data_IF_125067610282
#
_entry.id   IF_125067610282
#
_cell.length_a   1.000
_cell.length_b   1.000
_cell.length_c   1.000
_cell.angle_alpha   90.00
_cell.angle_beta   90.00
_cell.angle_gamma   90.00
#
_symmetry.space_group_name_H-M   'P 1'
#
loop_
_entity.id
_entity.type
_entity.pdbx_description
1 polymer ?
#
# COMPACT_ATOMS: atom_id res chain seq x y z
N UNK A 1 -21.15 -16.59 25.60
CA UNK A 1 -20.91 -16.26 24.23
C UNK A 1 -19.65 -16.20 24.50
N UNK A 2 -18.56 -16.71 23.52
CA UNK A 2 -17.49 -16.29 23.37
C UNK A 2 -17.14 -14.73 22.45
N UNK A 3 -16.28 -14.19 23.11
CA UNK A 3 -15.54 -13.11 22.88
C UNK A 3 -15.77 -12.77 21.13
N UNK A 4 -16.06 -11.59 20.78
CA UNK A 4 -15.76 -11.15 19.14
C UNK A 4 -14.37 -10.10 18.81
N UNK A 5 -14.16 -11.10 17.59
CA UNK A 5 -12.75 -10.10 17.15
C UNK A 5 -13.27 -8.92 16.85
N UNK A 6 -12.55 -8.09 16.20
CA UNK A 6 -12.78 -6.43 15.89
C UNK A 6 -13.33 -6.45 14.57
N UNK A 7 -13.06 -7.95 13.35
CA UNK A 7 -13.64 -8.04 12.71
C UNK A 7 -15.50 -8.15 12.50
N UNK A 8 -15.45 -9.11 14.09
CA UNK A 8 -16.89 -9.89 14.04
C UNK A 8 -17.57 -8.88 14.25
N UNK A 9 -16.67 -7.24 15.49
CA UNK A 9 -17.50 -6.17 15.68
C UNK A 9 -17.69 -5.25 14.86
N UNK A 10 -17.19 -5.22 13.71
CA UNK A 10 -17.44 -3.96 12.70
C UNK A 10 -18.40 -4.94 11.80
N UNK A 11 -18.20 -6.26 11.12
CA UNK A 11 -19.24 -7.04 10.59
C UNK A 11 -20.22 -6.61 11.17
N UNK A 12 -20.73 -7.15 12.03
CA UNK A 12 -21.82 -7.22 12.73
C UNK A 12 -22.99 -5.75 12.74
N UNK A 13 -21.76 -4.56 12.79
CA UNK A 13 -22.09 -3.37 13.17
C UNK A 13 -22.80 -2.96 11.37
N UNK A 14 -22.60 -3.81 10.52
CA UNK A 14 -22.97 -3.13 9.10
C UNK A 14 -23.65 -4.10 8.47
N UNK A 15 -24.05 -5.42 9.03
CA UNK A 15 -24.79 -5.69 8.35
C UNK A 15 -26.32 -5.28 7.96
N UNK A 16 -26.86 -5.57 6.76
CA UNK A 16 -28.15 -4.43 6.56
C UNK A 16 -28.86 -5.54 6.14
N UNK A 17 -28.72 -6.94 5.80
CA UNK A 17 -29.52 -7.88 5.45
C UNK A 17 -28.57 -9.59 5.97
N UNK A 18 -29.06 -10.23 6.11
CA UNK A 18 -28.41 -11.72 6.70
C UNK A 18 -29.06 -12.18 5.33
N UNK A 19 -28.16 -13.40 4.57
CA UNK A 19 -28.96 -14.03 3.33
C UNK A 19 -27.77 -15.41 2.90
N UNK A 20 -28.15 -16.08 3.99
CA UNK A 20 -27.49 -17.56 3.70
C UNK A 20 -26.59 -17.19 4.39
N UNK A 21 -25.23 -17.88 3.00
CA UNK A 21 -23.63 -17.77 3.46
C UNK A 21 -22.90 -16.12 3.01
N UNK A 22 -23.68 -15.31 2.41
CA UNK A 22 -23.53 -14.13 2.31
C UNK A 22 -24.30 -12.99 2.92
N UNK A 23 -23.52 -12.23 3.48
CA UNK A 23 -24.53 -10.98 3.66
C UNK A 23 -24.60 -9.59 3.12
N UNK A 24 -25.43 -8.77 3.68
CA UNK A 24 -25.82 -7.08 2.68
C UNK A 24 -24.82 -6.59 3.06
N UNK A 25 -23.80 -5.92 3.22
CA UNK A 25 -23.19 -5.49 3.92
C UNK A 25 -23.36 -3.97 3.67
N UNK A 26 -23.81 -2.85 4.73
CA UNK A 26 -23.64 -1.48 4.18
C UNK A 26 -22.03 -1.03 4.19
N UNK A 27 -22.02 0.15 2.92
CA UNK A 27 -20.60 0.46 2.63
C UNK A 27 -20.65 2.39 3.48
N UNK A 28 -19.72 2.66 4.18
CA UNK A 28 -19.50 3.77 5.10
C UNK A 28 -18.49 4.93 4.09
N UNK A 29 -17.87 4.21 3.05
CA UNK A 29 -16.76 5.19 2.38
C UNK A 29 -16.72 4.31 1.01
N UNK A 30 -16.73 4.77 -0.30
CA UNK A 30 -16.11 4.50 -1.44
C UNK A 30 -15.27 5.31 -2.19
N UNK A 31 -14.36 5.14 -2.58
CA UNK A 31 -13.52 5.77 -3.27
C UNK A 31 -13.44 5.33 -4.67
N UNK A 32 -13.16 5.81 -5.90
CA UNK A 32 -13.29 5.92 -7.33
C UNK A 32 -11.76 5.99 -7.97
N UNK A 33 -10.90 5.34 -9.05
CA UNK A 33 -10.00 5.81 -9.56
C UNK A 33 -10.33 5.42 -10.76
N UNK A 34 -9.68 6.25 -12.10
CA UNK A 34 -9.87 5.98 -13.57
C UNK A 34 -9.76 5.13 -13.86
N UNK A 35 -9.14 3.95 -13.45
CA UNK A 35 -8.83 2.60 -14.42
C UNK A 35 -9.87 1.74 -14.19
N UNK A 36 -10.55 1.58 -13.11
CA UNK A 36 -11.54 0.88 -13.47
C UNK A 36 -13.08 1.31 -12.78
N UNK A 37 -13.45 2.25 -12.65
CA UNK A 37 -14.63 2.92 -12.03
C UNK A 37 -15.62 3.59 -13.33
N UNK A 38 -14.60 3.93 -14.05
CA UNK A 38 -15.54 4.67 -15.50
C UNK A 38 -16.70 3.68 -16.29
N UNK A 39 -16.32 1.97 -16.07
CA UNK A 39 -17.12 1.20 -16.72
C UNK A 39 -18.17 0.95 -16.03
N UNK A 40 -18.23 0.93 -14.66
CA UNK A 40 -19.72 1.00 -13.70
C UNK A 40 -20.49 2.23 -13.72
N UNK A 41 -19.95 3.30 -14.48
CA UNK A 41 -20.52 4.61 -14.37
C UNK A 41 -21.35 4.59 -15.87
N UNK A 42 -20.74 3.46 -16.76
CA UNK A 42 -21.48 3.21 -18.00
C UNK A 42 -22.89 2.19 -17.35
N UNK A 43 -22.21 1.55 -17.22
CA UNK A 43 -23.53 0.08 -16.72
C UNK A 43 -24.48 1.02 -15.82
N UNK A 44 -24.25 1.97 -14.63
CA UNK A 44 -25.89 2.41 -14.32
C UNK A 44 -26.12 3.26 -15.14
N UNK A 45 -25.54 3.85 -15.73
CA UNK A 45 -26.15 5.30 -17.60
C UNK A 45 -27.19 4.34 -17.97
N UNK A 46 -26.60 3.12 -18.71
CA UNK A 46 -27.32 1.76 -19.26
C UNK A 46 -28.49 1.61 -18.51
N UNK A 47 -28.59 1.05 -17.37
CA UNK A 47 -29.75 1.15 -16.54
C UNK A 47 -30.70 1.85 -16.08
N UNK A 48 -30.62 3.24 -16.53
CA UNK A 48 -30.91 4.51 -15.94
C UNK A 48 -31.15 4.52 -14.33
N UNK A 49 -29.67 4.37 -13.60
CA UNK A 49 -29.73 4.48 -12.47
C UNK A 49 -28.72 5.85 -12.28
N UNK A 50 -29.00 6.27 -11.04
CA UNK A 50 -27.92 7.36 -10.30
C UNK A 50 -26.80 7.33 -9.40
N UNK A 51 -26.56 8.06 -8.69
CA UNK A 51 -24.97 7.48 -7.54
C UNK A 51 -25.97 7.57 -6.17
N UNK A 52 -25.95 6.85 -5.07
CA UNK A 52 -27.24 6.71 -4.28
C UNK A 52 -26.55 7.45 -3.56
N UNK A 53 -25.09 7.61 -2.55
CA UNK A 53 -24.59 8.83 -1.84
C UNK A 53 -23.33 9.30 -2.08
N UNK A 54 -23.80 10.19 -3.18
CA UNK A 54 -22.53 11.21 -3.42
C UNK A 54 -21.43 11.79 -2.31
N UNK A 55 -22.28 12.09 -0.97
CA UNK A 55 -21.41 12.44 -0.05
C UNK A 55 -20.59 11.09 0.88
N UNK A 56 -20.85 10.07 0.23
CA UNK A 56 -20.10 9.04 0.65
C UNK A 56 -19.02 8.43 -0.38
N UNK A 57 -18.79 9.32 -1.57
CA UNK A 57 -18.45 8.75 -2.52
C UNK A 57 -16.82 9.90 -3.17
N UNK A 58 -15.88 9.55 -3.33
CA UNK A 58 -14.59 10.11 -3.36
C UNK A 58 -14.20 9.72 -4.91
N UNK A 59 -14.09 10.45 -5.91
CA UNK A 59 -13.21 10.11 -7.07
C UNK A 59 -11.84 11.09 -7.01
N UNK A 60 -10.71 10.36 -7.38
CA UNK A 60 -9.28 10.64 -7.24
C UNK A 60 -8.38 10.42 -8.31
N UNK A 61 -7.92 10.71 -9.34
CA UNK A 61 -6.76 10.62 -10.59
C UNK A 61 -5.55 10.18 -9.81
N UNK A 62 -5.07 8.87 -9.91
CA UNK A 62 -3.64 8.83 -9.38
C UNK A 62 -2.37 7.52 -9.93
N UNK A 63 -3.34 7.17 -11.61
CA UNK A 63 -2.84 5.79 -11.92
C UNK A 63 -1.75 6.47 -13.29
N UNK A 64 -2.84 7.47 -13.86
CA UNK A 64 -2.70 7.18 -15.65
C UNK A 64 -1.34 9.19 -15.42
N UNK A 65 -1.65 9.69 -13.76
CA UNK A 65 -1.24 11.08 -13.87
C UNK A 65 0.21 10.82 -14.42
N UNK A 66 0.92 11.68 -14.91
CA UNK A 66 2.52 12.05 -14.96
C UNK A 66 3.43 12.28 -13.53
N UNK A 67 4.33 11.68 -13.23
CA UNK A 67 4.72 12.34 -11.89
C UNK A 67 5.88 13.54 -12.28
N UNK A 68 5.73 13.91 -13.56
CA UNK A 68 7.01 14.60 -14.13
C UNK A 68 6.10 16.43 -14.58
N UNK A 69 4.92 15.95 -14.34
CA UNK A 69 4.23 17.23 -15.10
C UNK A 69 2.71 17.58 -14.92
N UNK A 70 2.26 18.16 -14.48
CA UNK A 70 0.41 18.69 -14.23
C UNK A 70 -0.20 18.59 -15.75
N UNK A 71 0.53 17.87 -17.06
CA UNK A 71 -0.37 17.93 -17.94
C UNK A 71 -1.49 16.51 -18.35
N UNK A 72 -2.17 16.31 -19.09
CA UNK A 72 -3.05 15.51 -19.29
C UNK A 72 -2.73 14.10 -20.38
N UNK A 73 -1.56 15.34 -21.26
CA UNK A 73 -0.99 14.10 -21.97
C UNK A 73 0.51 13.79 -21.47
N UNK A 74 0.91 13.79 -19.83
CA UNK A 74 1.99 13.70 -20.15
C UNK A 74 2.39 12.09 -19.77
N UNK A 75 1.33 11.30 -19.72
CA UNK A 75 1.52 9.76 -19.98
C UNK A 75 0.82 9.22 -21.03
N UNK A 76 0.65 10.08 -22.01
CA UNK A 76 0.02 9.41 -22.97
C UNK A 76 -1.48 9.69 -23.64
N UNK A 77 -1.72 9.35 -24.68
CA UNK A 77 -3.59 9.54 -25.36
C UNK A 77 -4.27 8.10 -24.78
N UNK A 78 -3.90 6.93 -24.29
CA UNK A 78 -4.69 6.39 -23.61
C UNK A 78 -4.89 6.88 -22.33
N UNK A 79 -3.65 6.80 -21.36
CA UNK A 79 -4.18 7.51 -20.29
C UNK A 79 -4.98 8.96 -20.45
N UNK A 80 -4.88 10.04 -21.00
CA UNK A 80 -5.82 11.03 -20.90
C UNK A 80 -6.98 10.34 -21.41
N UNK A 81 -7.11 9.54 -22.50
CA UNK A 81 -8.63 9.12 -22.55
C UNK A 81 -9.41 8.62 -21.26
N UNK A 82 -8.71 7.88 -20.71
CA UNK A 82 -9.68 7.24 -18.96
C UNK A 82 -9.70 8.27 -18.49
N UNK A 83 -8.62 9.42 -18.70
CA UNK A 83 -9.00 10.50 -17.05
C UNK A 83 -10.25 11.58 -17.66
N UNK A 84 -10.00 11.65 -19.00
CA UNK A 84 -11.01 12.60 -19.71
C UNK A 84 -12.78 12.21 -19.61
N UNK A 85 -12.42 10.99 -19.64
CA UNK A 85 -14.11 10.02 -19.46
C UNK A 85 -14.09 9.62 -18.40
N UNK A 86 -13.10 9.55 -17.01
CA UNK A 86 -13.30 9.69 -15.69
C UNK A 86 -13.96 10.76 -15.19
N UNK A 87 -13.74 12.04 -15.74
CA UNK A 87 -13.83 13.82 -15.02
C UNK A 87 -14.95 13.71 -15.56
N UNK A 88 -15.87 12.98 -16.95
CA UNK A 88 -16.98 13.54 -17.53
C UNK A 88 -17.88 12.92 -16.34
N UNK A 89 -17.44 11.39 -16.42
CA UNK A 89 -18.17 10.58 -15.41
C UNK A 89 -18.92 11.28 -14.06
N UNK A 90 -17.52 11.75 -13.75
CA UNK A 90 -17.70 12.37 -12.08
C UNK A 90 -18.51 13.55 -11.94
N UNK A 91 -18.50 14.53 -13.39
CA UNK A 91 -19.36 15.55 -13.58
C UNK A 91 -20.65 15.26 -14.10
N UNK A 92 -20.95 14.37 -14.96
CA UNK A 92 -22.57 13.74 -14.76
C UNK A 92 -23.74 12.76 -13.90
N UNK A 93 -22.64 12.46 -12.97
CA UNK A 93 -23.48 12.04 -11.88
C UNK A 93 -23.09 12.20 -10.46
N UNK A 94 -22.45 13.63 -10.59
CA UNK A 94 -22.17 14.75 -9.54
C UNK A 94 -21.64 14.14 -8.18
N UNK A 95 -20.46 13.66 -8.74
CA UNK A 95 -19.68 13.08 -7.82
C UNK A 95 -17.94 13.56 -7.90
N UNK A 96 -17.88 14.44 -6.15
CA UNK A 96 -16.69 15.34 -6.23
C UNK A 96 -15.01 14.55 -6.66
N UNK A 97 -14.79 14.99 -7.33
CA UNK A 97 -13.26 14.53 -8.10
C UNK A 97 -12.03 15.30 -7.95
N UNK A 98 -11.00 15.25 -7.45
CA UNK A 98 -9.89 15.36 -7.07
C UNK A 98 -8.51 14.75 -8.35
N UNK A 99 -9.05 15.99 -9.19
CA UNK A 99 -8.72 15.87 -10.98
C UNK A 99 -6.63 16.00 -10.82
N UNK A 100 -6.16 16.35 -11.52
CA UNK A 100 -4.61 16.18 -11.80
C UNK A 100 -4.29 17.72 -11.46
N UNK A 101 -5.25 18.42 -11.34
CA UNK A 101 -5.34 19.95 -10.56
C UNK A 101 -5.47 20.47 -9.63
N UNK A 102 -6.25 19.23 -8.87
CA UNK A 102 -6.41 19.82 -7.54
C UNK A 102 -5.32 19.41 -6.66
N UNK A 103 -5.32 20.47 -5.79
CA UNK A 103 -3.89 20.71 -4.71
C UNK A 103 -4.00 19.58 -4.09
N UNK A 104 -4.80 18.59 -3.85
CA UNK A 104 -4.89 17.51 -2.63
C UNK A 104 -4.84 16.31 -3.62
N UNK A 105 -4.74 16.10 -4.97
CA UNK A 105 -4.60 14.87 -5.84
C UNK A 105 -3.10 13.81 -5.17
N UNK A 106 -3.35 13.01 -5.30
CA UNK A 106 -2.35 11.72 -4.86
C UNK A 106 -3.03 10.56 -5.29
N UNK A 107 -2.32 9.32 -4.68
CA UNK A 107 -2.66 8.27 -4.54
C UNK A 107 -4.10 8.09 -3.85
N UNK A 108 -4.64 7.23 -3.98
CA UNK A 108 -6.20 7.04 -3.31
C UNK A 108 -6.36 6.70 -1.70
N UNK A 109 -5.43 5.72 -1.27
CA UNK A 109 -4.72 5.56 -0.25
C UNK A 109 -4.06 6.08 0.79
N UNK A 110 -3.16 7.10 0.16
CA UNK A 110 -2.50 7.89 0.76
C UNK A 110 -3.57 9.01 1.47
N UNK A 111 -4.18 9.19 0.44
CA UNK A 111 -5.22 10.79 0.53
C UNK A 111 -6.33 10.77 1.69
N UNK A 112 -6.68 9.30 1.06
CA UNK A 112 -8.21 9.20 1.69
C UNK A 112 -7.71 9.23 3.53
N UNK A 113 -6.66 9.01 4.05
CA UNK A 113 -6.72 9.03 5.55
C UNK A 113 -6.01 10.12 5.69
N UNK A 114 -5.14 10.89 4.56
CA UNK A 114 -4.46 12.40 5.48
C UNK A 114 -5.56 13.04 5.62
N UNK A 115 -6.48 13.38 4.37
CA UNK A 115 -8.00 13.89 5.03
C UNK A 115 -8.88 13.57 5.88
N UNK A 116 -8.67 12.24 6.54
CA UNK A 116 -9.66 12.00 7.71
C UNK A 116 -11.06 11.47 7.02
N UNK A 117 -11.06 10.62 6.11
CA UNK A 117 -12.19 9.86 5.05
C UNK A 117 -12.15 8.48 5.49
N UNK A 118 -11.02 7.96 6.44
CA UNK A 118 -11.11 6.71 6.53
C UNK A 118 -10.81 6.74 8.38
N UNK A 119 -12.23 6.04 8.51
CA UNK A 119 -12.63 6.40 9.92
C UNK A 119 -12.40 4.77 10.86
N UNK A 120 -12.55 4.60 11.81
CA UNK A 120 -12.31 3.72 13.12
C UNK A 120 -14.33 3.00 12.81
N UNK A 121 -13.96 1.25 12.25
CA UNK A 121 -15.03 0.56 12.62
C UNK A 121 -16.11 0.87 11.31
N UNK A 122 -15.60 1.69 9.83
CA UNK A 122 -16.01 1.79 8.50
C UNK A 122 -16.04 0.46 7.80
N UNK A 123 -17.02 0.25 7.02
CA UNK A 123 -16.89 -0.34 5.58
C UNK A 123 -16.34 0.82 4.50
N UNK A 124 -14.86 0.15 4.30
CA UNK A 124 -14.33 0.85 3.01
C UNK A 124 -14.08 0.55 1.64
N UNK A 125 -14.65 1.16 0.40
CA UNK A 125 -14.85 -0.06 -0.94
C UNK A 125 -13.83 0.91 -1.55
N UNK A 126 -13.23 0.35 -3.16
CA UNK A 126 -12.20 0.62 -4.24
C UNK A 126 -12.39 -0.13 -4.56
N UNK A 127 -12.11 0.62 -6.41
CA UNK A 127 -11.78 -0.51 -7.28
C UNK A 127 -10.45 -0.95 -7.17
N UNK A 128 -9.46 -1.02 -6.12
CA UNK A 128 -7.95 -1.00 -6.11
C UNK A 128 -8.04 -2.24 -5.02
N UNK A 129 -6.92 -2.72 -5.36
CA UNK A 129 -6.93 -4.33 -4.29
C UNK A 129 -5.99 -3.82 -2.99
N UNK A 130 -5.49 -2.25 -2.90
CA UNK A 130 -4.50 -2.04 -2.03
C UNK A 130 -5.86 -1.23 -0.84
N UNK A 131 -6.69 -1.21 -1.26
CA UNK A 131 -7.88 -0.56 -0.29
C UNK A 131 -7.85 -1.13 1.05
N UNK A 132 -7.14 -2.41 1.27
CA UNK A 132 -6.86 -3.06 2.72
C UNK A 132 -6.10 -2.18 3.58
N UNK A 133 -5.35 -0.93 2.87
CA UNK A 133 -4.11 -0.17 3.51
C UNK A 133 -5.29 0.61 4.74
N UNK A 134 -6.51 0.92 4.70
CA UNK A 134 -7.11 1.35 5.58
C UNK A 134 -7.80 0.99 6.66
N UNK A 135 -7.58 -0.62 6.53
CA UNK A 135 -7.64 -1.55 7.76
C UNK A 135 -6.61 -0.83 9.02
N UNK A 136 -5.75 -0.20 8.53
CA UNK A 136 -4.61 0.36 9.71
C UNK A 136 -5.66 1.18 10.99
N UNK A 137 -6.66 1.97 10.33
CA UNK A 137 -7.49 1.76 11.52
C UNK A 137 -8.61 1.51 12.10
N UNK A 138 -8.73 0.25 11.97
CA UNK A 138 -9.67 -0.61 12.18
C UNK A 138 -11.11 -0.99 11.50
N UNK A 139 -10.60 -0.25 10.12
CA UNK A 139 -11.44 0.00 9.09
C UNK A 139 -11.96 -1.53 8.33
N UNK A 140 -12.58 -2.16 8.30
CA UNK A 140 -13.11 -3.38 6.97
C UNK A 140 -12.88 -2.35 5.89
N UNK A 141 -11.73 -2.82 4.74
CA UNK A 141 -11.74 -1.72 4.18
C UNK A 141 -10.96 -3.06 2.86
N UNK A 142 -11.45 -3.01 1.78
CA UNK A 142 -11.32 -4.55 0.53
C UNK A 142 -11.84 -3.67 -0.87
N UNK A 143 -10.48 -4.65 -1.74
CA UNK A 143 -11.23 -3.90 -3.00
C UNK A 143 -12.01 -4.91 -3.65
N UNK A 144 -13.12 -3.91 -4.69
CA UNK A 144 -13.77 -4.88 -5.32
C UNK A 144 -14.13 -4.58 -7.00
N UNK A 145 -14.84 -4.89 -7.58
CA UNK A 145 -14.76 -5.37 -8.95
C UNK A 145 -15.36 -4.80 -9.21
N UNK A 146 -15.64 -4.25 -11.12
CA UNK A 146 -16.28 -3.17 -11.43
C UNK A 146 -17.87 -3.25 -11.14
N UNK A 147 -18.36 -4.70 -11.39
CA UNK A 147 -19.97 -4.82 -10.94
C UNK A 147 -20.38 -4.49 -9.64
N UNK A 148 -19.14 -4.87 -8.50
CA UNK A 148 -19.32 -4.35 -7.15
C UNK A 148 -19.61 -2.58 -6.94
N UNK A 149 -18.26 -2.05 -7.73
CA UNK A 149 -18.65 -0.54 -7.84
C UNK A 149 -19.69 0.09 -8.43
N UNK A 150 -20.12 -0.81 -9.50
CA UNK A 150 -21.68 -0.42 -9.95
C UNK A 150 -22.89 -0.61 -8.78
N UNK A 151 -22.56 -1.56 -7.79
CA UNK A 151 -23.95 -1.85 -6.95
C UNK A 151 -23.56 -0.93 -5.95
N UNK A 152 -22.46 -0.53 -5.44
CA UNK A 152 -22.20 -0.36 -3.98
C UNK A 152 -22.67 1.34 -4.69
N UNK A 153 -22.36 2.02 -6.18
CA UNK A 153 -22.91 3.62 -6.27
C UNK A 153 -24.32 3.87 -6.64
N UNK A 154 -25.24 2.27 -6.95
CA UNK A 154 -26.82 2.36 -6.88
C UNK A 154 -27.58 2.19 -5.93
N UNK A 155 -26.63 1.49 -4.83
CA UNK A 155 -27.49 0.83 -3.09
C UNK A 155 -26.92 1.83 -2.19
N UNK A 156 -25.55 1.50 -2.24
CA UNK A 156 -24.46 1.71 -0.86
C UNK A 156 -24.34 1.25 0.15
N UNK A 157 -24.64 -0.18 -0.44
CA UNK A 157 -24.03 -1.50 0.13
C UNK A 157 -23.68 -2.75 -0.63
N UNK A 158 -22.94 -4.03 -0.51
CA UNK A 158 -22.24 -5.14 -1.10
C UNK A 158 -22.66 -6.25 -0.54
N UNK A 159 -22.55 -6.82 -1.42
CA UNK A 159 -22.53 -8.68 -0.96
C UNK A 159 -21.67 -9.03 -0.96
N UNK A 160 -21.14 -9.97 0.55
CA UNK A 160 -19.84 -10.39 1.03
C UNK A 160 -20.44 -11.48 1.68
N UNK A 161 -19.46 -12.96 1.29
CA UNK A 161 -19.30 -13.50 2.43
C UNK A 161 -18.04 -13.08 3.39
N UNK A 162 -18.87 -14.12 4.12
CA UNK A 162 -17.84 -12.93 5.50
C UNK A 162 -16.36 -14.70 5.57
N UNK A 163 -15.34 -13.71 5.89
CA UNK A 163 -14.02 -14.74 5.62
C UNK A 163 -13.83 -14.98 7.16
N UNK A 164 -13.22 -16.06 7.02
CA UNK A 164 -12.18 -16.08 8.35
C UNK A 164 -11.55 -15.38 9.03
N UNK A 165 -11.37 -15.37 10.75
CA UNK A 165 -10.37 -14.84 11.66
C UNK A 165 -8.96 -14.80 11.24
N UNK A 166 -7.65 -14.42 11.12
CA UNK A 166 -6.39 -15.06 11.46
C UNK A 166 -5.44 -14.00 12.14
N UNK A 167 -5.12 -14.17 12.81
CA UNK A 167 -4.54 -13.17 13.88
C UNK A 167 -2.78 -13.32 13.45
N UNK A 168 -2.41 -12.30 13.58
CA UNK A 168 -0.98 -12.11 13.47
C UNK A 168 -0.50 -11.37 14.93
N UNK A 169 0.42 -12.06 15.44
CA UNK A 169 0.50 -11.87 17.09
C UNK A 169 2.12 -10.91 16.64
N UNK A 170 2.56 -10.01 16.97
CA UNK A 170 3.85 -9.63 16.92
C UNK A 170 4.66 -9.21 18.18
N UNK A 171 5.60 -9.25 18.46
CA UNK A 171 6.02 -8.98 19.67
C UNK A 171 7.71 -8.80 19.51
N UNK A 172 8.24 -8.05 20.27
CA UNK A 172 9.46 -7.73 20.55
C UNK A 172 9.44 -6.36 19.88
N UNK A 173 11.31 -6.05 19.37
CA UNK A 173 11.30 -4.80 18.47
C UNK A 173 11.81 -4.97 17.64
N UNK A 174 11.76 -3.95 16.37
CA UNK A 174 11.93 -3.64 15.05
C UNK A 174 13.48 -2.78 15.57
N UNK A 175 14.73 -3.36 14.79
CA UNK A 175 15.68 -2.47 14.94
C UNK A 175 16.14 -1.39 14.31
N UNK A 176 16.56 -0.55 14.05
CA UNK A 176 16.72 0.68 13.46
C UNK A 176 16.58 0.87 11.92
N UNK A 177 17.00 -0.22 11.50
CA UNK A 177 17.14 0.03 10.35
C UNK A 177 16.08 -0.78 9.50
N UNK A 178 15.02 -1.47 10.51
CA UNK A 178 14.04 -1.78 9.77
C UNK A 178 12.81 -1.49 9.65
N UNK A 179 11.56 -1.92 8.83
CA UNK A 179 10.70 -1.20 9.28
C UNK A 179 9.58 -2.09 8.68
N UNK A 180 8.16 -1.16 8.98
CA UNK A 180 6.97 -2.35 8.58
C UNK A 180 7.33 -2.78 7.16
N UNK A 181 7.49 -2.32 6.16
CA UNK A 181 8.16 -3.05 4.88
C UNK A 181 8.54 -4.42 5.03
N UNK A 182 9.68 -4.20 6.23
CA UNK A 182 10.47 -5.56 6.35
C UNK A 182 9.60 -6.25 7.02
N UNK A 183 9.29 -5.94 7.88
CA UNK A 183 8.09 -6.48 8.82
C UNK A 183 7.19 -7.67 8.17
N UNK A 184 6.25 -7.19 6.75
CA UNK A 184 5.57 -7.05 6.31
C UNK A 184 6.12 -8.61 5.13
N UNK A 185 7.11 -8.00 4.35
CA UNK A 185 7.86 -9.09 3.32
C UNK A 185 8.20 -10.18 3.98
N UNK A 186 8.94 -9.83 5.82
CA UNK A 186 8.72 -11.33 6.33
C UNK A 186 7.63 -12.03 6.83
N UNK A 187 6.37 -11.71 6.90
CA UNK A 187 5.75 -12.38 7.52
C UNK A 187 5.31 -13.33 5.79
N UNK A 188 5.58 -12.41 4.64
CA UNK A 188 4.45 -13.10 3.22
C UNK A 188 5.86 -14.25 3.29
N UNK A 189 7.49 -14.22 3.93
CA UNK A 189 8.29 -15.14 3.66
C UNK A 189 7.93 -16.44 4.43
N UNK A 190 7.51 -16.14 5.51
CA UNK A 190 7.14 -17.09 6.08
C UNK A 190 5.64 -17.98 6.16
N UNK A 191 4.81 -17.48 5.07
CA UNK A 191 3.22 -17.68 4.80
C UNK A 191 3.09 -18.20 4.04
N UNK A 192 3.75 -17.41 2.85
CA UNK A 192 3.27 -18.20 1.57
C UNK A 192 2.81 -16.17 1.16
N UNK A 193 2.66 -16.05 -0.10
CA UNK A 193 1.73 -15.05 -1.00
C UNK A 193 -0.16 -15.54 -0.99
N UNK A 194 0.08 -17.24 -0.68
CA UNK A 194 -1.73 -17.79 -0.15
C UNK A 194 -1.94 -18.18 1.05
N UNK A 195 -1.10 -17.48 2.26
CA UNK A 195 -1.21 -18.34 3.46
C UNK A 195 -1.99 -17.68 4.25
N UNK A 196 -2.43 -16.27 3.71
CA UNK A 196 -3.70 -15.82 4.20
C UNK A 196 -5.19 -16.04 3.99
N UNK A 197 -5.27 -16.72 2.07
CA UNK A 197 -6.48 -16.63 1.57
C UNK A 197 -7.37 -17.62 2.36
N UNK A 198 -8.64 -16.27 2.23
CA UNK A 198 -10.04 -16.87 2.93
C UNK A 198 -10.16 -16.43 4.35
N UNK A 199 -8.95 -15.50 4.51
CA UNK A 199 -9.14 -14.87 6.09
C UNK A 199 -8.74 -13.31 5.82
N UNK A 200 -9.58 -12.66 6.97
CA UNK A 200 -9.24 -11.27 7.66
C UNK A 200 -8.06 -11.47 8.35
N UNK A 201 -7.01 -10.47 8.04
CA UNK A 201 -5.44 -10.45 8.86
C UNK A 201 -5.88 -9.78 10.21
N UNK A 202 -5.85 -10.07 11.34
CA UNK A 202 -6.00 -8.65 12.35
C UNK A 202 -4.29 -8.53 13.21
N UNK A 203 -3.64 -7.84 12.81
CA UNK A 203 -2.52 -7.24 13.51
C UNK A 203 -2.71 -7.09 14.81
N UNK A 204 -1.69 -7.74 15.66
CA UNK A 204 -1.82 -7.37 17.56
C UNK A 204 -0.06 -7.47 17.76
N UNK A 205 0.01 -7.00 18.94
CA UNK A 205 0.92 -7.29 20.24
C UNK A 205 1.73 -5.97 20.40
N UNK A 206 2.79 -6.13 20.73
CA UNK A 206 3.81 -4.82 21.47
C UNK A 206 4.14 -4.36 20.53
N UNK A 207 4.27 -4.87 19.25
CA UNK A 207 5.37 -4.04 18.12
C UNK A 207 4.22 -3.09 17.57
N UNK A 208 2.85 -3.79 17.17
CA UNK A 208 1.65 -3.21 16.78
C UNK A 208 1.88 -1.76 17.73
N UNK A 209 1.45 -1.86 18.30
CA UNK A 209 1.03 -0.94 19.70
C UNK A 209 2.10 0.54 19.65
N UNK A 210 3.00 0.37 18.79
CA UNK A 210 4.72 1.02 18.98
C UNK A 210 4.49 1.93 17.54
N UNK A 211 4.00 1.10 16.71
CA UNK A 211 4.04 1.44 15.46
C UNK A 211 3.26 2.83 15.24
N UNK A 212 3.70 4.00 14.33
CA UNK A 212 3.05 4.96 13.73
C UNK A 212 2.22 4.59 12.98
N UNK A 213 0.62 5.57 12.59
CA UNK A 213 -0.31 5.40 11.77
C UNK A 213 0.57 4.86 10.22
N UNK A 214 1.49 5.37 9.87
CA UNK A 214 2.36 5.70 8.39
C UNK A 214 2.39 4.26 8.32
N UNK A 215 3.52 3.44 9.46
CA UNK A 215 3.55 2.13 9.63
C UNK A 215 2.82 0.86 9.41
N UNK A 216 1.76 1.05 10.21
CA UNK A 216 0.86 -0.01 9.87
C UNK A 216 -0.11 0.35 9.06
N UNK A 217 -0.47 1.10 7.84
CA UNK A 217 -0.82 1.50 6.84
C UNK A 217 0.06 0.89 6.03
N UNK A 218 1.49 0.84 5.77
CA UNK A 218 2.77 0.07 5.30
C UNK A 218 2.12 -1.56 5.36
N UNK A 219 1.80 -2.10 6.72
CA UNK A 219 1.06 -3.61 7.10
C UNK A 219 -0.14 -4.13 6.58
N UNK A 220 -0.68 -2.94 6.68
CA UNK A 220 -2.38 -3.50 6.15
C UNK A 220 -2.03 -3.38 4.85
N UNK A 221 -1.59 -2.78 4.11
CA UNK A 221 -1.58 -2.46 2.58
C UNK A 221 -1.07 -3.74 1.74
N UNK A 222 0.33 -4.45 2.45
CA UNK A 222 0.47 -5.78 1.71
C UNK A 222 0.24 -6.70 2.82
N UNK A 223 -0.71 -7.01 3.34
CA UNK A 223 -1.77 -8.41 3.39
C UNK A 223 -2.16 -9.00 2.57
N UNK A 224 -2.87 -7.97 1.34
CA UNK A 224 -3.24 -8.53 -0.23
C UNK A 224 -1.99 -9.38 -0.79
N UNK A 225 -0.94 -9.15 -0.39
CA UNK A 225 0.03 -10.03 -1.28
C UNK A 225 0.57 -11.10 -0.17
N UNK A 226 0.17 -11.44 0.49
CA UNK A 226 -0.04 -12.64 0.90
C UNK A 226 -1.76 -13.42 1.35
N UNK A 227 -2.48 -12.99 0.26
CA UNK A 227 -3.40 -13.51 -0.06
C UNK A 227 -4.83 -13.20 0.91
N UNK A 228 -4.51 -12.63 2.14
CA UNK A 228 -5.64 -11.98 2.75
C UNK A 228 -6.29 -11.23 1.95
N UNK A 229 -7.86 -11.33 2.64
CA UNK A 229 -8.81 -10.37 2.15
C UNK A 229 -8.73 -9.12 2.36
N UNK A 230 -8.32 -8.74 3.81
CA UNK A 230 -8.06 -7.19 4.58
C UNK A 230 -7.32 -7.56 5.24
N UNK A 231 -6.67 -6.53 5.81
CA UNK A 231 -5.91 -6.20 7.29
C UNK A 231 -6.69 -5.35 8.28
N UNK A 232 -6.44 -5.56 9.74
CA UNK A 232 -6.84 -4.36 10.56
C UNK A 232 -6.00 -4.55 11.62
N UNK A 233 -6.09 -3.48 12.44
CA UNK A 233 -5.25 -3.12 13.50
C UNK A 233 -6.06 -2.18 14.10
N UNK A 234 -6.60 -2.26 15.58
CA UNK A 234 -7.47 -2.22 16.35
C UNK A 234 -6.89 -0.48 16.70
N UNK A 235 -7.64 0.19 16.71
CA UNK A 235 -7.68 1.72 16.63
C UNK A 235 -7.17 2.16 18.70
N UNK A 236 -6.16 2.79 18.22
CA UNK A 236 -5.62 3.17 19.71
C UNK A 236 -5.06 4.96 19.83
N UNK A 237 -4.78 5.37 20.65
CA UNK A 237 -4.16 6.84 20.81
C UNK A 237 -3.48 7.17 19.67
N UNK A 238 -3.12 6.79 19.15
CA UNK A 238 -2.35 6.71 17.85
C UNK A 238 -2.82 6.97 16.94
N UNK A 239 -3.75 6.00 16.55
CA UNK A 239 -5.20 6.31 15.90
C UNK A 239 -5.63 7.85 15.62
N UNK A 240 -6.45 7.78 17.13
CA UNK A 240 -6.94 8.84 17.75
C UNK A 240 -6.24 10.85 17.29
N UNK A 241 -5.35 10.48 17.79
CA UNK A 241 -4.13 11.26 17.56
C UNK A 241 -3.87 11.76 15.76
N UNK A 242 -3.46 11.13 14.76
CA UNK A 242 -3.57 11.09 13.86
C UNK A 242 -5.00 11.51 13.12
N UNK A 243 -6.51 11.30 13.72
CA UNK A 243 -7.82 11.87 12.80
C UNK A 243 -8.03 13.23 13.86
N UNK A 244 -7.37 13.70 14.51
CA UNK A 244 -7.72 14.66 15.23
C UNK A 244 -7.06 15.80 14.26
N UNK A 245 -8.29 16.78 14.26
CA UNK A 245 -8.30 17.85 13.65
C UNK A 245 -7.67 17.97 11.40
N UNK A 246 -8.08 16.78 11.40
CA UNK A 246 -8.02 16.32 10.09
C UNK A 246 -9.55 17.17 9.42
N UNK A 247 -9.52 17.28 8.04
CA UNK A 247 -10.71 17.74 7.56
C UNK A 247 -12.10 17.15 7.68
N UNK A 248 -11.89 15.97 7.57
CA UNK A 248 -12.92 14.95 7.13
C UNK A 248 -13.30 14.19 8.51
N UNK A 249 -12.60 14.20 9.35
CA UNK A 249 -12.72 13.70 10.81
C UNK A 249 -13.66 14.51 11.53
N UNK A 250 -14.49 13.94 12.13
CA UNK A 250 -15.46 14.85 13.48
C UNK A 250 -14.49 15.65 14.26
N UNK A 251 -15.39 16.31 14.79
CA UNK A 251 -14.80 17.56 15.87
C UNK A 251 -15.50 18.04 16.97
N UNK A 252 -14.98 18.21 17.72
CA UNK A 252 -15.27 18.58 19.42
C UNK A 252 -15.95 17.57 19.82
N UNK A 253 -17.05 18.01 20.19
CA UNK A 253 -17.94 16.99 20.97
C UNK A 253 -18.06 15.66 20.65
N UNK A 254 -18.08 15.83 19.03
CA UNK A 254 -18.33 14.79 18.42
C UNK A 254 -17.19 13.62 18.40
N UNK A 255 -16.01 14.47 18.35
CA UNK A 255 -14.85 13.46 17.85
C UNK A 255 -14.65 12.67 19.44
N UNK A 256 -15.15 13.08 20.77
CA UNK A 256 -14.98 12.76 21.69
C UNK A 256 -15.63 11.76 22.34
N UNK A 257 -16.71 12.04 21.30
CA UNK A 257 -18.04 10.35 21.50
C UNK A 257 -17.38 9.59 20.81
N UNK A 258 -16.68 9.96 19.80
CA UNK A 258 -16.38 8.67 18.45
C UNK A 258 -15.10 8.28 18.69
N UNK A 259 -14.17 9.06 19.51
CA UNK A 259 -13.14 8.25 20.38
C UNK A 259 -13.44 7.10 21.75
N UNK A 260 -14.64 7.56 22.77
CA UNK A 260 -14.88 6.50 23.24
C UNK A 260 -15.56 5.68 22.36
N UNK A 261 -16.42 5.67 21.26
CA UNK A 261 -16.58 4.62 20.55
C UNK A 261 -15.87 3.71 20.03
N UNK A 262 -14.50 4.08 19.65
CA UNK A 262 -13.34 3.65 18.77
C UNK A 262 -12.48 3.05 19.78
N UNK A 263 -12.19 3.12 21.31
CA UNK A 263 -12.03 2.66 22.00
C UNK A 263 -12.65 1.11 22.28
N UNK A 264 -14.19 0.92 21.71
CA UNK A 264 -14.40 -0.29 21.67
C UNK A 264 -14.16 -1.36 20.84
N UNK A 265 -13.35 -0.65 19.86
CA UNK A 265 -12.89 -1.62 18.73
C UNK A 265 -11.28 -2.46 18.98
N UNK A 266 -12.03 -3.34 19.82
CA UNK A 266 -10.71 -3.90 19.48
C UNK A 266 -11.18 -5.47 20.04
N UNK A 267 -10.75 -6.68 19.57
CA UNK A 267 -10.74 -7.85 20.22
C UNK A 267 -11.10 -8.09 21.47
N UNK A 268 -12.09 -9.13 22.02
CA UNK A 268 -12.81 -9.55 23.47
C UNK A 268 -11.62 -10.40 23.70
N UNK A 269 -10.80 -10.41 25.07
CA UNK A 269 -9.53 -11.70 25.43
C UNK A 269 -10.09 -12.52 25.29
N UNK A 270 -11.05 -12.91 24.81
CA UNK A 270 -11.76 -14.22 24.95
C UNK A 270 -12.23 -14.41 23.05
N UNK A 271 -11.57 -13.97 22.21
CA UNK A 271 -12.39 -13.58 20.99
C UNK A 271 -11.59 -15.07 19.96
N UNK A 272 -12.05 -15.31 19.37
CA UNK A 272 -11.99 -16.77 18.86
C UNK A 272 -11.29 -16.55 17.47
N UNK A 273 -10.11 -16.87 17.03
CA UNK A 273 -9.72 -16.90 15.80
C UNK A 273 -9.32 -18.24 15.40
N UNK A 274 -9.70 -18.10 13.91
CA UNK A 274 -8.79 -19.43 12.86
C UNK A 274 -8.18 -20.18 12.77
N UNK A 275 -6.99 -19.03 12.97
CA UNK A 275 -5.68 -19.34 12.77
C UNK A 275 -4.88 -18.06 13.89
N UNK A 276 -3.54 -18.51 14.30
CA UNK A 276 -2.74 -17.97 14.99
C UNK A 276 -1.59 -17.93 14.25
N UNK A 277 -0.41 -16.64 13.77
CA UNK A 277 0.69 -16.77 13.73
C UNK A 277 1.38 -15.90 14.84
N UNK A 278 2.49 -16.30 14.98
CA UNK A 278 3.02 -15.55 16.24
C UNK A 278 4.75 -15.08 15.46
N UNK A 279 4.76 -13.72 15.41
CA UNK A 279 6.14 -13.83 14.69
C UNK A 279 6.88 -12.45 15.82
N UNK A 280 8.09 -12.72 16.33
CA UNK A 280 8.97 -11.78 17.02
C UNK A 280 9.76 -10.70 16.01
N UNK A 281 9.38 -9.66 16.17
CA UNK A 281 9.99 -8.31 15.78
C UNK A 281 11.64 -8.60 15.93
N UNK A 282 12.57 -9.17 16.64
CA UNK A 282 13.79 -9.21 16.77
C UNK A 282 14.46 -9.65 15.37
N UNK A 283 13.75 -10.71 14.71
CA UNK A 283 14.34 -11.63 13.87
C UNK A 283 14.18 -11.23 12.38
N UNK A 284 13.65 -10.34 12.54
CA UNK A 284 13.55 -9.15 11.12
C UNK A 284 14.60 -8.57 10.59
N UNK A 285 15.05 -8.85 9.67
CA UNK A 285 15.86 -7.92 9.03
C UNK A 285 15.78 -7.05 7.56
N UNK A 286 16.41 -6.45 7.32
CA UNK A 286 16.16 -5.71 5.95
C UNK A 286 16.12 -6.79 4.64
N UNK A 287 14.77 -6.71 4.21
CA UNK A 287 14.52 -7.62 3.20
C UNK A 287 14.65 -7.16 1.77
N UNK A 288 15.10 -8.19 0.91
CA UNK A 288 14.69 -8.01 -0.19
C UNK A 288 14.10 -8.87 -1.30
N UNK A 289 12.97 -8.48 -1.98
CA UNK A 289 12.95 -9.61 -2.57
C UNK A 289 14.12 -10.36 -4.18
N UNK A 290 14.19 -11.45 -4.50
CA UNK A 290 15.03 -12.00 -5.41
C UNK A 290 14.16 -12.53 -6.70
N UNK A 291 13.12 -12.26 -6.31
CA UNK A 291 11.91 -13.42 -7.36
C UNK A 291 11.02 -12.32 -8.27
N UNK A 292 10.17 -12.84 -8.46
CA UNK A 292 9.05 -12.38 -8.92
C UNK A 292 7.56 -11.97 -8.47
N UNK A 293 7.79 -12.33 -7.55
CA UNK A 293 6.92 -11.95 -6.54
C UNK A 293 7.00 -11.64 -5.21
N UNK A 294 6.09 -10.94 -3.98
CA UNK A 294 6.80 -10.96 -2.88
C UNK A 294 7.35 -12.00 -2.18
N UNK A 295 6.66 -13.40 -2.08
CA UNK A 295 7.42 -14.16 -1.15
C UNK A 295 8.34 -14.89 -2.02
N UNK A 296 9.39 -14.41 -2.96
CA UNK A 296 10.18 -14.76 -2.83
C UNK A 296 11.64 -13.55 -2.75
N UNK A 297 11.48 -13.46 -1.07
CA UNK A 297 12.24 -12.48 -0.56
C UNK A 297 13.24 -13.40 0.11
N UNK A 298 14.40 -12.43 0.48
CA UNK A 298 15.47 -12.80 2.07
C UNK A 298 16.21 -11.52 2.17
N UNK A 299 16.43 -11.56 3.55
CA UNK A 299 17.55 -10.51 4.42
C UNK A 299 18.45 -10.07 3.34
N UNK A 300 18.83 -9.14 3.00
CA UNK A 300 19.70 -8.32 2.29
C UNK A 300 20.94 -8.40 1.94
N UNK A 301 21.33 -9.10 3.25
CA UNK A 301 22.48 -9.84 3.55
C UNK A 301 23.69 -11.32 2.88
N UNK A 302 21.84 -11.85 2.31
CA UNK A 302 21.21 -13.36 2.36
C UNK A 302 22.16 -13.37 0.85
N UNK A 303 22.16 -14.31 0.29
CA UNK A 303 22.60 -15.10 -1.23
C UNK A 303 21.06 -15.26 -1.79
N UNK A 304 20.95 -15.36 -3.26
CA UNK A 304 20.07 -15.90 -4.20
C UNK A 304 19.82 -17.19 -3.79
N UNK A 305 18.51 -17.78 -3.42
CA UNK A 305 18.38 -19.39 -3.06
C UNK A 305 18.97 -19.93 -4.13
N UNK A 306 19.05 -21.37 -4.11
CA UNK A 306 19.66 -22.75 -5.13
C UNK A 306 18.02 -23.34 -5.04
N UNK A 307 17.29 -22.95 -6.90
CA UNK A 307 16.26 -23.74 -6.69
C UNK A 307 16.03 -25.41 -6.59
N UNK A 308 17.59 -26.04 -6.55
CA UNK A 308 17.36 -26.92 -5.87
C UNK A 308 17.38 -27.46 -4.49
N UNK A 309 17.35 -26.40 -3.74
CA UNK A 309 17.15 -26.63 -2.29
C UNK A 309 15.37 -26.94 -1.53
N UNK A 310 15.13 -26.20 -2.65
CA UNK A 310 13.70 -25.71 -2.06
C UNK A 310 12.85 -27.86 -2.76
N UNK A 311 11.80 -28.36 -1.44
CA UNK A 311 11.49 -29.67 -1.50
C UNK A 311 10.52 -29.82 -2.91
N UNK A 312 9.44 -28.94 -2.75
CA UNK A 312 8.31 -28.80 -3.42
C UNK A 312 8.59 -28.17 -5.20
N UNK A 313 8.09 -29.66 -6.17
CA UNK A 313 8.70 -29.79 -7.59
C UNK A 313 8.28 -28.08 -8.20
N UNK A 314 7.08 -27.62 -8.20
CA UNK A 314 6.24 -26.47 -8.25
C UNK A 314 7.18 -25.14 -7.84
N UNK A 315 7.84 -25.15 -6.50
CA UNK A 315 8.35 -23.92 -6.26
C UNK A 315 9.61 -23.96 -7.12
N UNK A 316 10.48 -25.48 -7.02
CA UNK A 316 11.64 -25.49 -7.64
C UNK A 316 11.12 -24.50 -9.56
N UNK A 317 10.13 -25.43 -10.05
CA UNK A 317 9.97 -24.58 -11.31
C UNK A 317 9.80 -23.10 -11.23
N UNK A 318 8.76 -22.25 -10.49
CA UNK A 318 8.71 -21.15 -10.41
C UNK A 318 10.62 -20.53 -9.72
N UNK A 319 11.07 -21.12 -8.59
CA UNK A 319 12.13 -20.36 -8.71
C UNK A 319 13.30 -20.21 -10.23
N UNK A 320 13.37 -21.19 -10.83
CA UNK A 320 14.09 -21.33 -11.50
C UNK A 320 13.75 -19.83 -13.03
N UNK A 321 12.17 -19.96 -13.11
CA UNK A 321 11.77 -18.99 -14.34
C UNK A 321 11.97 -18.08 -13.69
N UNK A 322 11.64 -17.58 -12.08
CA UNK A 322 12.01 -15.95 -11.60
C UNK A 322 13.22 -15.80 -11.55
N UNK A 323 14.85 -16.45 -11.65
CA UNK A 323 16.13 -16.34 -11.60
C UNK A 323 16.06 -16.39 -12.94
N UNK A 324 16.06 -16.55 -13.82
CA UNK A 324 16.11 -16.69 -15.64
C UNK A 324 15.52 -15.05 -16.06
N UNK A 325 14.22 -14.59 -15.32
CA UNK A 325 13.15 -13.65 -15.68
C UNK A 325 14.19 -12.32 -15.00
N UNK A 326 14.76 -12.55 -13.86
CA UNK A 326 15.34 -11.66 -12.65
C UNK A 326 17.04 -11.46 -13.17
N UNK A 327 17.37 -12.34 -13.92
CA UNK A 327 19.09 -12.33 -14.43
C UNK A 327 19.47 -12.54 -13.24
N UNK A 328 19.29 -13.58 -12.55
CA UNK A 328 19.99 -13.64 -11.29
C UNK A 328 20.96 -15.31 -10.76
N UNK A 329 21.48 -15.62 -10.68
CA UNK A 329 22.09 -16.63 -10.28
C UNK A 329 22.43 -17.35 -9.55
N UNK A 330 22.19 -18.38 -8.74
CA UNK A 330 21.87 -19.44 -7.50
C UNK A 330 22.94 -18.95 -7.10
N UNK A 331 22.90 -18.53 -5.51
CA UNK A 331 24.12 -18.83 -4.31
C UNK A 331 24.41 -16.99 -4.54
N UNK A 332 25.18 -16.15 -5.64
CA UNK A 332 25.36 -15.23 -6.17
C UNK A 332 24.87 -13.88 -4.76
N UNK A 333 25.51 -13.05 -4.01
CA UNK A 333 25.30 -12.61 -2.80
C UNK A 333 24.17 -11.06 -3.40
N UNK A 334 23.08 -11.07 -3.00
CA UNK A 334 22.05 -10.36 -2.86
C UNK A 334 22.53 -8.41 -3.08
N UNK A 335 23.70 -8.42 -2.18
CA UNK A 335 24.61 -7.08 -2.14
C UNK A 335 25.50 -7.02 -3.68
N UNK A 336 25.94 -8.24 -4.88
CA UNK A 336 26.45 -7.98 -5.80
C UNK A 336 25.36 -7.70 -6.86
N UNK A 337 23.94 -7.54 -6.51
CA UNK A 337 22.96 -6.99 -7.57
C UNK A 337 23.22 -5.85 -7.74
N UNK A 338 23.51 -5.34 -8.86
CA UNK A 338 23.34 -3.66 -9.67
C UNK A 338 22.10 -3.41 -9.73
N UNK A 339 22.43 -2.26 -9.30
CA UNK A 339 20.58 -1.20 -9.56
C UNK A 339 20.67 -0.08 -10.84
N UNK A 340 20.03 -0.69 -11.60
CA UNK A 340 19.38 0.78 -13.11
C UNK A 340 19.17 2.09 -12.04
N UNK A 341 17.50 1.83 -11.16
CA UNK A 341 16.90 2.79 -11.12
C UNK A 341 16.37 2.41 -9.33
N UNK A 342 15.98 3.47 -8.98
CA UNK A 342 15.60 3.46 -7.96
C UNK A 342 13.86 4.48 -7.55
N UNK A 343 12.97 3.45 -6.80
CA UNK A 343 11.63 4.62 -6.81
C UNK A 343 10.92 4.22 -5.05
N UNK A 344 11.32 5.23 -4.89
CA UNK A 344 10.79 5.66 -3.71
C UNK A 344 9.10 6.31 -3.58
N UNK A 345 8.33 5.78 -3.50
CA UNK A 345 6.69 6.19 -3.70
C UNK A 345 5.81 4.81 -3.31
N UNK A 346 4.39 4.90 -4.08
CA UNK A 346 3.10 4.30 -4.51
C UNK A 346 2.58 4.35 -2.84
N UNK A 347 1.54 3.46 -2.82
CA UNK A 347 0.54 3.83 -2.01
C UNK A 347 0.86 3.08 -0.79
N UNK A 348 2.43 2.15 -1.00
CA UNK A 348 3.12 1.59 0.34
C UNK A 348 3.55 2.46 1.07
N UNK A 349 4.14 3.42 0.38
CA UNK A 349 5.71 4.09 1.18
C UNK A 349 5.85 5.64 0.67
N UNK A 350 4.68 6.36 0.14
CA UNK A 350 4.81 7.65 -0.32
C UNK A 350 4.84 9.02 0.91
N UNK A 351 4.45 8.26 2.11
CA UNK A 351 3.67 9.24 3.01
C UNK A 351 4.63 10.24 3.85
N UNK A 352 4.58 11.13 4.17
CA UNK A 352 5.59 11.78 5.18
C UNK A 352 6.65 11.47 5.64
N UNK A 353 6.68 10.42 6.34
CA UNK A 353 7.51 9.46 7.48
C UNK A 353 8.18 8.92 6.80
N UNK A 354 7.91 8.11 5.41
CA UNK A 354 8.56 7.36 4.68
C UNK A 354 9.75 8.73 3.81
N UNK A 355 9.22 9.90 2.84
CA UNK A 355 10.11 10.44 3.02
C UNK A 355 10.72 11.24 3.67
N UNK A 356 10.71 11.47 5.05
CA UNK A 356 11.34 12.03 5.71
C UNK A 356 12.54 10.82 6.21
N UNK A 357 12.41 10.00 6.37
CA UNK A 357 13.15 8.56 6.67
C UNK A 357 14.70 8.42 4.85
N UNK A 358 13.81 8.90 3.99
CA UNK A 358 14.45 8.57 2.71
C UNK A 358 15.92 10.21 2.97
N UNK A 359 15.14 11.35 3.58
CA UNK A 359 15.58 12.30 3.00
C UNK A 359 16.68 12.25 4.57
N UNK A 360 16.24 11.79 5.51
CA UNK A 360 17.79 11.62 6.61
C UNK A 360 18.83 10.59 6.26
N UNK A 361 18.71 9.59 5.36
CA UNK A 361 19.60 8.36 5.05
C UNK A 361 20.33 9.60 3.58
N UNK A 362 19.92 9.89 3.16
CA UNK A 362 20.18 11.14 1.61
C UNK A 362 21.16 12.03 1.77
N UNK A 363 21.04 12.42 3.12
CA UNK A 363 21.63 13.54 3.56
C UNK A 363 23.23 13.81 3.40
N UNK A 364 23.52 14.85 2.89
CA UNK A 364 25.12 14.27 2.70
C UNK A 364 25.80 13.56 1.50
N UNK A 365 24.92 12.99 0.66
CA UNK A 365 25.75 11.71 0.38
C UNK A 365 25.01 12.68 -1.05
N UNK A 366 25.28 11.27 -2.06
CA UNK A 366 25.12 11.53 -3.20
C UNK A 366 24.44 10.02 -3.92
N UNK A 367 23.45 10.02 -5.08
CA UNK A 367 23.22 8.88 -5.94
C UNK A 367 24.08 8.89 -6.57
N UNK A 368 24.27 6.98 -6.43
CA UNK A 368 25.89 6.42 -8.08
C UNK A 368 25.08 7.06 -9.04
N UNK A 369 26.31 7.77 -9.94
CA UNK A 369 26.56 7.91 -11.28
C UNK A 369 25.64 7.09 -12.24
N UNK A 370 25.26 5.96 -12.20
CA UNK A 370 24.67 5.00 -12.92
C UNK A 370 23.65 4.85 -12.60
N UNK A 371 22.59 4.85 -11.35
CA UNK A 371 21.06 4.76 -10.95
C UNK A 371 20.45 6.38 -11.23
N UNK A 372 19.13 6.31 -11.66
CA UNK A 372 18.26 6.80 -11.31
C UNK A 372 17.45 6.72 -10.39
N UNK A 373 17.51 7.36 -9.62
CA UNK A 373 16.73 8.07 -8.25
C UNK A 373 15.50 8.70 -8.37
N UNK A 374 14.54 8.50 -7.91
CA UNK A 374 12.97 9.06 -8.16
C UNK A 374 12.22 8.59 -6.70
N UNK A 375 12.21 9.94 -6.42
CA UNK A 375 10.90 10.29 -5.15
C UNK A 375 9.53 10.72 -5.76
N UNK A 376 8.62 9.80 -5.41
CA UNK A 376 7.07 10.34 -5.78
C UNK A 376 6.24 10.57 -4.25
N UNK A 377 6.06 11.41 -4.03
CA UNK A 377 5.18 11.75 -2.87
C UNK A 377 3.64 11.27 -2.92
N UNK A 378 3.13 10.86 -1.83
CA UNK A 378 1.63 10.59 -2.12
C UNK A 378 0.61 11.08 -2.40
N UNK A 379 0.84 12.35 -1.86
CA UNK A 379 -0.52 13.33 -2.17
C UNK A 379 0.19 14.83 -2.31
N UNK A 380 -0.63 15.71 -2.86
CA UNK A 380 -0.37 17.01 -2.48
C UNK A 380 -0.12 17.64 -1.59
N UNK A 381 -0.64 16.76 -0.08
CA UNK A 381 -0.49 17.71 1.03
C UNK A 381 1.29 16.95 1.80
N UNK A 382 1.32 16.12 1.43
CA UNK A 382 2.67 15.12 1.62
C UNK A 382 3.95 15.42 0.99
N UNK A 383 3.18 16.17 -0.72
CA UNK A 383 3.80 17.37 -1.04
C UNK A 383 4.47 18.60 -0.70
N UNK A 384 3.59 19.08 -0.27
CA UNK A 384 3.63 20.74 0.24
C UNK A 384 4.31 20.51 1.92
N UNK A 385 4.14 19.31 2.49
CA UNK A 385 4.84 19.45 4.12
C UNK A 385 6.17 19.09 3.64
N UNK A 386 6.98 18.31 2.88
CA UNK A 386 7.98 17.35 2.67
C UNK A 386 8.59 19.01 2.26
N UNK A 387 8.56 19.68 1.21
CA UNK A 387 9.22 21.02 0.94
C UNK A 387 8.74 22.05 1.69
N UNK A 388 7.90 22.27 2.84
CA UNK A 388 8.35 22.89 3.77
C UNK A 388 9.12 22.54 4.65
N UNK A 389 9.37 21.08 5.53
CA UNK A 389 10.20 20.67 6.06
C UNK A 389 11.61 20.88 5.25
N UNK A 390 11.86 21.35 3.91
CA UNK A 390 13.02 20.99 3.09
C UNK A 390 13.27 19.43 2.41
N UNK A 391 12.63 18.59 3.01
CA UNK A 391 13.36 17.53 2.63
C UNK A 391 13.63 17.36 0.82
N UNK A 392 12.94 17.82 0.40
CA UNK A 392 12.66 17.82 -1.61
C UNK A 392 14.03 18.46 -1.51
N UNK A 393 14.65 19.82 -0.78
CA UNK A 393 15.97 20.36 -0.95
C UNK A 393 16.94 18.87 -0.44
N UNK A 394 17.30 18.31 0.48
CA UNK A 394 18.05 17.23 1.20
C UNK A 394 17.97 15.89 -0.58
N UNK A 395 16.82 15.56 -0.70
CA UNK A 395 16.39 14.94 -1.92
C UNK A 395 17.40 14.94 -3.27
N UNK A 396 16.69 16.22 -3.67
CA UNK A 396 17.23 16.69 -4.96
C UNK A 396 19.32 16.82 -4.78
N UNK A 397 19.28 17.56 -3.76
CA UNK A 397 20.87 17.44 -3.52
C UNK A 397 21.85 16.30 -3.88
N UNK A 398 21.26 15.22 -2.94
CA UNK A 398 21.87 13.99 -2.87
C UNK A 398 21.43 13.54 -4.14
N UNK A 399 20.70 14.19 -5.41
CA UNK A 399 20.70 13.78 -6.78
C UNK A 399 19.30 12.66 -7.16
N UNK A 400 18.04 12.91 -6.17
CA UNK A 400 17.36 12.16 -6.60
C UNK A 400 16.02 13.24 -7.31
N UNK A 401 15.39 12.55 -8.25
CA UNK A 401 14.43 13.50 -8.67
C UNK A 401 13.49 13.81 -8.03
N UNK A 402 12.66 15.19 -7.66
CA UNK A 402 11.65 14.61 -6.76
C UNK A 402 10.42 15.36 -7.61
N UNK A 403 9.58 13.95 -7.51
CA UNK A 403 8.72 14.27 -8.48
C UNK A 403 7.28 14.76 -8.09
N UNK A 404 6.15 14.64 -8.62
CA UNK A 404 4.49 15.14 -8.16
C UNK A 404 3.92 13.92 -7.78
N UNK A 405 2.67 13.94 -7.21
CA UNK A 405 2.24 12.79 -6.70
C UNK A 405 1.45 11.96 -7.82
N UNK A 406 1.31 10.83 -7.59
CA UNK A 406 0.91 9.54 -8.15
C UNK A 406 1.11 8.30 -8.23
N UNK A 407 0.35 7.37 -8.18
CA UNK A 407 0.85 5.48 -8.52
C UNK A 407 2.45 5.50 -8.90
N UNK A 408 2.67 6.27 -10.18
CA UNK A 408 4.16 6.66 -10.77
C UNK A 408 4.41 4.85 -11.42
N UNK A 409 5.50 4.50 -10.99
CA UNK A 409 6.01 3.31 -11.12
C UNK A 409 5.42 1.89 -10.46
N UNK A 410 4.51 2.19 -9.77
CA UNK A 410 3.73 0.90 -8.82
C UNK A 410 2.84 0.40 -10.20
N UNK A 411 2.79 0.93 -11.08
CA UNK A 411 1.35 0.04 -11.67
C UNK A 411 2.21 0.63 -13.16
N UNK A 412 3.11 1.28 -13.23
CA UNK A 412 3.50 1.21 -15.25
C UNK A 412 2.95 1.89 -15.70
N UNK A 413 1.45 2.30 -15.83
CA UNK A 413 0.49 2.85 -16.21
C UNK A 413 0.47 4.28 -16.73
N UNK A 414 1.55 5.07 -15.98
CA UNK A 414 2.38 6.50 -16.43
C UNK A 414 3.52 6.63 -17.62
N UNK A 415 4.09 7.85 -17.47
CA UNK A 415 5.26 8.02 -17.97
C UNK A 415 6.41 7.76 -17.18
N UNK A 416 6.28 6.59 -16.14
CA UNK A 416 7.43 6.23 -15.10
C UNK A 416 7.48 4.83 -15.50
N UNK A 417 8.30 4.14 -16.05
CA UNK A 417 8.41 2.43 -16.25
C UNK A 417 9.74 2.13 -16.84
N UNK A 418 10.33 0.73 -16.53
CA UNK A 418 11.47 0.09 -16.88
C UNK A 418 11.43 -0.32 -18.25
N UNK A 419 12.41 0.03 -18.51
CA UNK A 419 12.75 -0.58 -20.03
C UNK A 419 13.29 -2.18 -19.66
N UNK A 420 13.06 -3.00 -20.89
CA UNK A 420 13.89 -4.37 -21.22
C UNK A 420 15.26 -4.63 -20.22
N UNK A 421 15.49 -5.51 -19.27
CA UNK A 421 16.71 -5.46 -18.52
C UNK A 421 17.35 -4.42 -17.14
N UNK A 422 16.55 -3.68 -17.27
CA UNK A 422 16.69 -2.74 -16.18
C UNK A 422 16.23 -3.27 -14.97
N UNK A 423 16.95 -3.10 -13.87
CA UNK A 423 16.67 -3.26 -12.61
C UNK A 423 16.43 -2.20 -11.46
N UNK A 424 15.21 -2.35 -10.48
CA UNK A 424 14.88 -1.20 -9.81
C UNK A 424 14.76 -1.81 -8.73
N UNK A 425 15.50 -0.95 -7.45
CA UNK A 425 14.59 -1.33 -5.87
C UNK A 425 14.01 0.11 -5.79
N UNK A 426 12.49 -0.85 -5.73
CA UNK A 426 11.22 -0.12 -5.53
C UNK A 426 10.28 -0.84 -4.64
N UNK A 427 10.10 0.77 -3.67
CA UNK A 427 9.43 0.54 -2.68
C UNK A 427 7.72 0.53 -2.72
N UNK A 428 7.57 -0.07 -3.64
CA UNK A 428 5.80 -0.58 -4.32
C UNK A 428 5.36 -1.85 -3.41
N UNK A 429 4.29 -2.65 -3.74
CA UNK A 429 4.17 -3.55 -2.85
C UNK A 429 4.27 -4.98 -4.04
N UNK A 430 4.59 -4.79 -5.09
CA UNK A 430 4.63 -5.79 -6.33
C UNK A 430 5.89 -5.57 -7.54
N UNK A 431 5.94 -6.59 -7.81
CA UNK A 431 7.18 -7.56 -8.46
C UNK A 431 6.66 -8.06 -9.29
N UNK A 432 5.33 -8.18 -9.97
CA UNK A 432 5.62 -9.60 -10.68
C UNK A 432 6.09 -9.47 -12.43
N UNK A 433 6.34 -9.88 -13.30
CA UNK A 433 6.84 -9.72 -14.40
C UNK A 433 5.17 -8.95 -15.18
N UNK A 434 6.61 -7.71 -15.81
CA UNK A 434 5.87 -6.68 -16.63
C UNK A 434 5.50 -5.67 -15.49
N UNK A 435 4.84 -5.73 -14.15
CA UNK A 435 4.41 -4.25 -13.50
C UNK A 435 4.74 -3.22 -13.62
N UNK A 436 5.99 -3.02 -13.68
CA UNK A 436 6.82 -1.35 -13.94
C UNK A 436 7.38 -1.50 -15.27
N UNK A 437 6.92 -2.37 -16.23
CA UNK A 437 7.60 -2.23 -17.93
C UNK A 437 7.93 -3.72 -18.26
N UNK A 438 7.22 -3.68 -19.45
CA UNK A 438 7.91 -5.28 -19.95
C UNK A 438 8.91 -5.56 -19.81
N UNK A 439 9.75 -6.07 -19.53
CA UNK A 439 11.36 -6.87 -19.29
C UNK A 439 11.96 -6.15 -18.26
N UNK A 440 11.28 -5.47 -17.52
CA UNK A 440 11.99 -4.59 -16.30
C UNK A 440 12.16 -5.54 -14.89
N UNK A 441 13.11 -5.59 -14.31
CA UNK A 441 13.38 -6.18 -13.20
C UNK A 441 13.15 -5.32 -11.94
N UNK A 442 12.37 -6.01 -10.88
CA UNK A 442 12.01 -5.20 -9.69
C UNK A 442 11.86 -6.01 -8.70
N UNK A 443 12.75 -5.34 -7.56
CA UNK A 443 13.04 -5.76 -6.18
C UNK A 443 12.55 -4.65 -5.41
N UNK A 444 11.47 -5.26 -4.59
CA UNK A 444 10.87 -4.76 -3.00
C UNK A 444 11.85 -4.70 -2.23
N UNK A 445 11.80 -3.77 -1.61
CA UNK A 445 12.48 -2.69 -0.44
C UNK A 445 11.57 -1.94 0.27
N UNK A 446 12.30 -1.89 1.48
CA UNK A 446 12.07 -0.54 2.21
C UNK A 446 12.66 0.73 2.02
N UNK A 447 12.15 1.90 2.27
CA UNK A 447 12.78 3.12 1.69
C UNK A 447 13.80 3.16 2.03
N UNK A 448 14.17 2.84 3.43
CA UNK A 448 15.84 2.71 3.78
C UNK A 448 16.78 2.09 2.50
N UNK A 449 16.21 0.93 2.68
CA UNK A 449 17.29 0.42 1.52
C UNK A 449 17.28 0.19 0.32
N UNK A 450 16.24 1.25 -0.09
CA UNK A 450 15.62 1.74 -1.57
C UNK A 450 16.72 3.03 -1.63
N UNK A 451 17.16 3.73 -0.56
CA UNK A 451 18.18 4.88 -0.42
C UNK A 451 19.51 4.30 -0.43
N UNK A 452 19.89 3.32 0.14
CA UNK A 452 21.40 2.66 0.49
C UNK A 452 21.46 1.87 -0.88
N UNK A 453 20.13 1.72 -2.23
CA UNK A 453 20.23 1.00 -2.85
C UNK A 453 20.97 1.99 -4.30
N UNK A 454 19.99 3.65 -3.91
CA UNK A 454 20.17 4.34 -4.84
C UNK A 454 21.99 5.25 -4.61
N UNK A 455 22.24 5.34 -3.54
CA UNK A 455 23.88 5.31 -3.12
C UNK A 455 24.96 4.52 -3.78
N UNK A 456 24.56 3.22 -2.99
CA UNK A 456 25.67 2.10 -3.19
C UNK A 456 25.57 1.71 -4.95
N UNK A 457 24.68 1.85 -5.43
CA UNK A 457 24.28 1.35 -6.98
C UNK A 457 24.06 -0.01 -6.87
N UNK A 458 24.09 -0.74 -6.08
CA UNK A 458 23.94 -2.23 -5.81
C UNK A 458 23.01 -2.36 -4.19
N UNK A 459 22.75 -3.31 -3.60
CA UNK A 459 21.91 -3.94 -2.03
C UNK A 459 23.15 -3.86 -1.35
N UNK A 460 22.46 -3.31 -0.27
CA UNK A 460 23.69 -3.08 0.98
C UNK A 460 22.67 -2.63 1.91
N UNK A 461 23.53 -2.46 3.27
CA UNK A 461 22.97 -1.60 4.33
C UNK A 461 22.84 -0.62 4.80
N UNK A 462 22.65 0.06 5.87
CA UNK A 462 22.54 1.64 6.35
C UNK A 462 24.11 1.63 6.88
N UNK A 463 24.93 0.60 7.25
CA UNK A 463 26.21 0.14 7.85
C UNK A 463 27.20 0.20 7.08
N UNK A 464 26.67 0.40 5.94
CA UNK A 464 27.89 0.31 4.63
C UNK A 464 28.22 1.86 4.42
N UNK A 465 26.72 2.45 4.11
CA UNK A 465 26.47 4.20 4.07
C UNK A 465 27.05 5.20 5.46
N UNK A 466 27.96 4.12 6.45
CA UNK A 466 28.04 5.02 7.41
C UNK A 466 29.58 5.04 7.29
N UNK A 467 30.16 4.17 6.50
CA UNK A 467 31.83 3.85 6.43
C UNK A 467 32.31 5.21 5.27
N UNK A 468 31.00 5.27 4.49
CA UNK A 468 31.98 6.01 3.45
C UNK A 468 31.87 7.91 3.94
N UNK A 469 31.69 7.92 4.93
CA UNK A 469 31.55 9.79 5.74
C UNK A 469 33.22 9.89 6.51
N UNK A 470 33.97 9.03 6.34
CA UNK A 470 35.10 9.17 7.12
C UNK A 470 36.79 9.83 5.96
#
# INVERSE_FOLDING_TARGET
MAGKTLYDKIWESRVVVRDGEEDIIYVDRHFLHEVTSPQAFTALKEKGRSVRRKDKTLAIMDHNVSTRNRDWNGAGEISKKQMELFSKNCTEFEVDLLDINHPDQGVVHVVGPEMGLTLPGTVVVCGDSHTSTHGAFGAFALGIGTSEIEHVLATQTIRLKKSKNLLVKITGELSSDVTAKDLALFLILKIGTDGGQGYVIEYSGETIQKMSMEARMTLCNLCIEAGARAGLIAPDQITFDYLAGRDYSPRGDEFNRKVEYWKTLKSDEDAFFDKTIVLDASEVLPMVTWGTNPGQVVPVLSRVPDPDSFLDPEVKTAARRALEYMGLNPGESMQSVKIDKVFIGSCTNARIEDIRRAALFAKGRRVSSNVTAIVVPGSGRVKRQAEQEGLDKILTEAGFEWRLPGCSMCLGMNDDYLLPGERCASTSNRNFEGRQGRGGRTHLVSPESAVVAAILGRFGTIQELQKEIV
#
